data_IF_129783963842
#
_entry.id   IF_129783963842
#
_cell.length_a   1.000
_cell.length_b   1.000
_cell.length_c   1.000
_cell.angle_alpha   90.00
_cell.angle_beta   90.00
_cell.angle_gamma   90.00
#
_symmetry.space_group_name_H-M   'P 1'
#
loop_
_entity.id
_entity.type
_entity.pdbx_description
1 polymer ?
#
# COMPACT_ATOMS: atom_id res chain seq x y z
N UNK A 1 -5.26 34.37 -56.09
CA UNK A 1 -5.58 35.32 -56.65
C UNK A 1 -4.68 36.17 -55.62
N UNK A 2 -3.48 36.89 -55.79
CA UNK A 2 -2.70 37.44 -54.49
C UNK A 2 -3.05 38.69 -55.20
N UNK A 3 -3.67 39.35 -54.09
CA UNK A 3 -4.06 41.21 -54.75
C UNK A 3 -2.55 41.88 -54.77
N UNK A 4 -2.39 42.51 -55.86
CA UNK A 4 -1.84 43.95 -56.26
C UNK A 4 -1.25 44.69 -54.64
N UNK A 5 -1.29 44.91 -53.71
CA UNK A 5 -1.40 46.10 -52.84
C UNK A 5 -1.05 46.77 -53.36
N UNK A 6 -1.35 48.15 -53.59
CA UNK A 6 -0.17 49.34 -54.50
C UNK A 6 0.28 50.02 -53.17
N UNK A 7 1.38 50.88 -52.88
CA UNK A 7 2.00 51.17 -52.06
C UNK A 7 1.45 52.24 -51.11
N UNK A 8 1.31 52.26 -49.92
CA UNK A 8 0.36 53.69 -49.01
C UNK A 8 1.12 55.16 -50.33
N UNK A 9 -0.78 55.96 -49.89
CA UNK A 9 -0.18 56.80 -50.61
C UNK A 9 0.33 58.18 -49.72
N UNK A 10 0.27 58.27 -48.29
CA UNK A 10 1.13 59.08 -47.81
C UNK A 10 1.30 57.74 -46.70
N UNK A 11 2.06 58.49 -45.35
CA UNK A 11 2.63 58.17 -44.10
C UNK A 11 1.32 58.33 -43.05
N UNK A 12 0.81 59.00 -42.90
CA UNK A 12 -0.42 59.51 -42.49
C UNK A 12 -1.89 58.68 -42.77
N UNK A 13 -1.54 57.95 -43.84
CA UNK A 13 -3.03 56.57 -44.12
C UNK A 13 -2.34 55.23 -43.41
N UNK A 14 -1.30 55.25 -43.01
CA UNK A 14 -0.92 54.03 -41.95
C UNK A 14 -1.58 54.11 -40.86
N UNK A 15 -2.59 53.10 -40.65
CA UNK A 15 -3.66 52.88 -39.33
C UNK A 15 -3.20 53.01 -38.32
N UNK A 16 -3.05 53.26 -36.91
CA UNK A 16 -2.32 53.21 -35.94
C UNK A 16 -1.87 51.88 -35.97
N UNK A 17 -1.10 51.20 -35.49
CA UNK A 17 -0.67 49.95 -35.27
C UNK A 17 -1.87 49.90 -34.45
N UNK A 18 -2.12 48.56 -34.16
CA UNK A 18 -3.32 48.46 -32.98
C UNK A 18 -2.67 48.15 -32.03
N UNK A 19 -3.02 48.74 -30.65
CA UNK A 19 -2.26 48.38 -29.52
C UNK A 19 -1.79 46.78 -29.51
N UNK A 20 -0.16 46.61 -29.25
CA UNK A 20 0.30 45.71 -29.16
C UNK A 20 -0.57 44.91 -27.98
N UNK A 21 -1.05 43.83 -27.96
CA UNK A 21 -1.64 43.23 -26.98
C UNK A 21 -0.99 42.85 -25.88
N UNK A 22 -1.13 43.56 -24.88
CA UNK A 22 -0.32 43.08 -23.12
C UNK A 22 0.25 42.10 -23.39
N UNK A 23 1.32 41.02 -23.37
CA UNK A 23 1.94 39.96 -23.22
C UNK A 23 1.55 39.28 -21.85
N UNK A 24 -0.14 38.47 -21.70
CA UNK A 24 -0.48 38.44 -20.65
C UNK A 24 0.44 37.04 -20.26
N UNK A 25 0.84 36.95 -18.98
CA UNK A 25 1.68 36.17 -18.27
C UNK A 25 1.08 34.59 -18.20
N UNK A 26 1.76 33.81 -18.80
CA UNK A 26 0.66 32.42 -18.97
C UNK A 26 1.13 31.57 -17.46
N UNK A 27 0.56 32.40 -16.60
CA UNK A 27 1.15 31.77 -15.08
C UNK A 27 0.35 30.51 -15.08
N UNK A 28 -0.70 29.89 -15.26
CA UNK A 28 -1.63 28.55 -15.52
C UNK A 28 -0.85 27.13 -16.15
N UNK A 29 0.28 28.26 -17.01
CA UNK A 29 1.11 26.86 -17.87
C UNK A 29 2.28 26.40 -17.48
N UNK A 30 2.97 27.77 -16.44
CA UNK A 30 4.03 27.82 -15.76
C UNK A 30 4.01 26.50 -14.28
N UNK A 31 2.29 26.63 -13.68
CA UNK A 31 2.10 26.02 -12.45
C UNK A 31 1.73 24.73 -12.98
N UNK A 32 1.34 24.36 -14.36
CA UNK A 32 0.96 22.93 -14.73
C UNK A 32 2.01 22.75 -14.51
N UNK A 33 3.42 23.09 -15.47
CA UNK A 33 4.39 22.55 -15.69
C UNK A 33 5.54 22.21 -14.33
N UNK A 34 5.19 22.62 -13.19
CA UNK A 34 5.89 22.82 -11.70
C UNK A 34 5.19 21.75 -10.96
N UNK A 35 3.67 21.53 -11.36
CA UNK A 35 3.46 20.61 -10.76
C UNK A 35 3.82 19.30 -11.37
N UNK A 36 3.43 19.12 -12.85
CA UNK A 36 4.13 18.08 -13.39
C UNK A 36 5.35 17.35 -12.49
N UNK A 37 6.53 18.37 -12.79
CA UNK A 37 7.92 17.90 -12.13
C UNK A 37 7.61 17.22 -10.73
N UNK A 38 6.97 17.96 -9.52
CA UNK A 38 6.36 17.62 -8.18
C UNK A 38 6.13 16.24 -8.21
N UNK A 39 4.94 16.56 -9.09
CA UNK A 39 3.85 15.08 -9.20
C UNK A 39 4.82 13.81 -9.54
N UNK A 40 6.07 13.99 -9.73
CA UNK A 40 7.04 12.97 -10.92
C UNK A 40 7.05 11.99 -9.35
N UNK A 41 7.31 12.37 -8.11
CA UNK A 41 7.73 11.63 -6.73
C UNK A 41 6.52 11.38 -6.37
N UNK A 42 5.25 11.52 -6.98
CA UNK A 42 4.07 11.04 -5.85
C UNK A 42 2.93 10.33 -6.90
N UNK A 43 2.99 8.94 -6.95
CA UNK A 43 2.60 8.38 -8.22
C UNK A 43 1.28 8.31 -8.86
N UNK A 44 0.37 9.11 -8.20
CA UNK A 44 -1.36 8.93 -8.98
C UNK A 44 -2.06 10.47 -8.82
N UNK A 45 -1.80 11.18 -7.47
CA UNK A 45 -2.70 11.98 -7.01
C UNK A 45 -2.33 13.41 -8.08
N UNK A 46 -1.13 13.42 -8.17
CA UNK A 46 -0.75 14.84 -8.96
C UNK A 46 -0.49 15.12 -10.36
N UNK A 47 -0.89 13.68 -11.20
CA UNK A 47 -0.53 13.32 -12.31
C UNK A 47 -1.71 14.10 -13.11
N UNK A 48 -3.25 13.61 -12.19
CA UNK A 48 -4.24 13.76 -12.94
C UNK A 48 -4.70 15.69 -12.43
N UNK A 49 -4.21 16.06 -11.68
CA UNK A 49 -3.97 17.58 -11.24
C UNK A 49 -3.66 18.24 -12.79
N UNK A 50 -1.98 17.93 -12.70
CA UNK A 50 -1.52 18.15 -14.30
C UNK A 50 -1.95 18.09 -15.18
N UNK A 51 -2.70 17.12 -15.71
CA UNK A 51 -3.27 16.71 -16.82
C UNK A 51 -4.95 17.77 -16.94
N UNK A 52 -5.59 17.96 -16.36
CA UNK A 52 -6.71 18.84 -15.87
C UNK A 52 -6.01 20.13 -16.26
N UNK A 53 -5.52 20.55 -15.19
CA UNK A 53 -4.92 22.19 -15.77
C UNK A 53 -4.33 21.94 -16.97
N UNK A 54 -3.55 21.36 -17.19
CA UNK A 54 -3.36 21.17 -18.86
C UNK A 54 -4.26 21.82 -19.95
N UNK A 55 -5.64 20.77 -19.67
CA UNK A 55 -6.50 20.91 -20.90
C UNK A 55 -7.19 22.06 -20.76
N UNK A 56 -7.24 22.21 -19.23
CA UNK A 56 -7.94 24.19 -19.01
C UNK A 56 -7.00 24.79 -19.89
N UNK A 57 -5.78 24.81 -19.55
CA UNK A 57 -4.65 25.86 -19.80
C UNK A 57 -5.13 25.88 -21.68
N UNK A 58 -4.87 24.57 -22.29
CA UNK A 58 -4.91 25.29 -23.67
C UNK A 58 -6.35 25.49 -23.81
N UNK A 59 -7.48 25.29 -23.76
CA UNK A 59 -8.90 25.92 -24.09
C UNK A 59 -8.84 27.56 -23.93
N UNK A 60 -7.97 28.06 -22.99
CA UNK A 60 -8.07 29.28 -23.11
C UNK A 60 -6.99 30.75 -24.41
N UNK A 61 -6.08 30.18 -24.69
CA UNK A 61 -5.12 30.48 -25.61
C UNK A 61 -4.12 29.19 -26.32
N UNK A 62 -3.90 29.03 -27.45
CA UNK A 62 -2.84 28.15 -28.05
C UNK A 62 -1.47 28.75 -28.12
N UNK A 63 -1.13 28.28 -26.65
CA UNK A 63 0.65 28.81 -26.53
C UNK A 63 1.02 27.86 -26.79
N UNK A 64 2.35 27.68 -26.91
CA UNK A 64 3.41 26.04 -26.64
C UNK A 64 3.42 25.49 -25.85
N UNK A 65 3.79 26.56 -24.26
CA UNK A 65 3.79 25.89 -23.21
C UNK A 65 2.87 24.95 -22.95
N UNK A 66 1.54 25.50 -22.82
CA UNK A 66 0.24 24.08 -22.70
C UNK A 66 0.57 22.98 -23.41
N UNK A 67 0.89 22.83 -24.70
CA UNK A 67 1.08 22.02 -25.42
C UNK A 67 2.23 20.58 -25.15
N UNK A 68 3.80 21.32 -24.54
CA UNK A 68 4.46 21.10 -24.11
C UNK A 68 4.00 20.39 -22.40
N UNK A 69 3.15 20.88 -22.13
CA UNK A 69 2.64 20.25 -20.41
C UNK A 69 1.77 19.44 -21.15
N UNK A 70 1.01 18.88 -22.17
CA UNK A 70 0.29 17.90 -22.29
C UNK A 70 0.75 16.71 -22.68
N UNK A 71 1.86 16.98 -23.64
CA UNK A 71 3.00 16.27 -24.20
C UNK A 71 3.56 15.37 -22.88
N UNK A 72 4.07 16.32 -21.77
CA UNK A 72 4.77 15.70 -20.85
C UNK A 72 4.42 15.11 -19.71
N UNK A 73 3.10 15.87 -19.48
CA UNK A 73 2.10 15.16 -18.49
C UNK A 73 1.71 13.78 -19.10
N UNK A 74 0.98 13.80 -20.48
CA UNK A 74 0.79 12.16 -21.15
C UNK A 74 2.14 10.89 -21.20
N UNK A 75 3.46 11.40 -21.33
CA UNK A 75 4.25 10.82 -21.57
C UNK A 75 4.58 10.32 -20.39
N UNK A 76 4.74 10.51 -19.05
CA UNK A 76 4.80 10.49 -17.50
C UNK A 76 3.76 9.66 -17.18
N UNK A 77 2.11 9.91 -17.40
CA UNK A 77 1.31 8.52 -17.31
C UNK A 77 1.33 7.37 -18.05
N UNK A 78 1.28 7.34 -19.07
CA UNK A 78 2.00 6.23 -19.84
C UNK A 78 3.19 5.07 -19.55
N UNK A 79 4.00 6.17 -18.78
CA UNK A 79 5.59 5.53 -18.03
C UNK A 79 4.93 5.12 -16.75
N UNK A 80 3.84 5.99 -16.43
CA UNK A 80 3.77 5.65 -14.61
C UNK A 80 2.59 4.40 -15.06
N UNK A 81 1.60 4.37 -15.77
CA UNK A 81 0.75 2.93 -16.01
C UNK A 81 1.62 1.59 -16.12
N UNK A 82 2.25 1.72 -17.48
CA UNK A 82 3.55 0.91 -17.53
C UNK A 82 4.05 0.09 -16.30
N UNK A 83 4.79 1.67 -15.24
CA UNK A 83 5.46 0.77 -14.26
C UNK A 83 4.26 0.09 -13.12
N UNK A 84 3.33 0.70 -13.09
CA UNK A 84 2.30 0.41 -12.52
C UNK A 84 1.54 -0.95 -12.44
N UNK A 85 1.54 -1.33 -14.29
CA UNK A 85 1.20 -2.81 -14.53
C UNK A 85 2.18 -3.87 -14.05
N UNK A 86 3.41 -2.78 -14.79
CA UNK A 86 4.15 -4.05 -14.28
C UNK A 86 4.99 -4.49 -12.97
N UNK A 87 4.80 -3.38 -12.10
CA UNK A 87 4.63 -3.83 -10.53
C UNK A 87 3.47 -4.43 -9.95
N UNK A 88 2.25 -4.62 -10.43
CA UNK A 88 1.40 -5.13 -9.84
C UNK A 88 1.32 -6.73 -10.90
N UNK A 89 1.62 -6.93 -11.57
CA UNK A 89 0.94 -7.98 -12.58
C UNK A 89 2.30 -8.64 -12.60
N UNK A 90 3.69 -8.00 -12.99
CA UNK A 90 5.22 -8.96 -13.37
C UNK A 90 5.76 -9.25 -11.33
N UNK A 91 5.21 -8.03 -10.55
CA UNK A 91 5.83 -8.38 -9.38
C UNK A 91 5.41 -9.53 -8.81
N UNK A 92 6.08 -10.49 -7.97
CA UNK A 92 5.90 -11.53 -7.83
C UNK A 92 4.94 -10.55 -6.08
N UNK A 93 3.56 -11.81 -5.85
CA UNK A 93 3.23 -11.29 -4.91
C UNK A 93 3.74 -11.70 -3.59
N UNK A 94 4.89 -11.72 -3.68
CA UNK A 94 5.49 -12.22 -2.65
C UNK A 94 6.63 -11.01 -1.65
N UNK A 95 6.26 -9.24 -1.84
CA UNK A 95 6.90 -8.75 -0.97
C UNK A 95 5.77 -7.23 -0.64
N UNK A 96 4.22 -8.06 -0.34
CA UNK A 96 3.69 -6.42 0.45
C UNK A 96 5.01 -5.68 1.90
N UNK A 97 5.18 -4.39 1.49
CA UNK A 97 6.29 -4.25 2.15
C UNK A 97 5.73 -4.33 4.12
N UNK A 98 4.40 -4.62 4.40
CA UNK A 98 3.87 -5.27 5.59
C UNK A 98 4.83 -6.98 5.89
N UNK A 99 4.99 -7.26 4.93
CA UNK A 99 5.27 -8.55 5.24
C UNK A 99 7.10 -8.75 6.07
N UNK A 100 7.64 -7.75 5.44
CA UNK A 100 9.17 -7.57 6.00
C UNK A 100 8.88 -6.94 7.23
N UNK A 101 7.65 -6.02 7.88
CA UNK A 101 7.69 -5.77 9.27
C UNK A 101 7.06 -6.87 10.42
N UNK A 102 6.67 -7.45 9.47
CA UNK A 102 6.23 -8.57 10.19
C UNK A 102 7.29 -10.24 10.44
N UNK A 103 7.56 -10.23 12.11
CA UNK A 103 8.61 -11.80 12.38
C UNK A 103 8.44 -12.33 11.16
N UNK A 104 9.71 -12.89 10.77
CA UNK A 104 9.59 -14.27 9.96
C UNK A 104 9.04 -15.26 10.23
N UNK A 105 8.31 -16.02 10.39
CA UNK A 105 7.56 -17.14 10.62
C UNK A 105 8.37 -18.37 10.86
N UNK A 106 9.69 -18.45 10.00
CA UNK A 106 10.72 -19.47 10.03
C UNK A 106 11.68 -18.60 10.80
N UNK A 107 11.92 -17.63 11.45
CA UNK A 107 12.68 -17.56 12.65
C UNK A 107 11.97 -17.65 13.95
N UNK A 108 10.86 -17.67 14.14
CA UNK A 108 10.04 -18.38 15.32
C UNK A 108 10.26 -20.27 15.68
N UNK A 109 10.75 -20.35 14.56
CA UNK A 109 11.07 -21.69 14.61
C UNK A 109 12.53 -21.64 14.67
N UNK A 110 13.55 -21.16 15.12
CA UNK A 110 15.14 -21.20 16.01
C UNK A 110 15.26 -20.45 16.56
N UNK A 111 14.16 -20.50 17.46
CA UNK A 111 14.34 -20.56 18.92
C UNK A 111 14.97 -22.28 19.07
N UNK A 112 15.92 -22.45 19.26
CA UNK A 112 16.06 -23.87 19.95
C UNK A 112 15.26 -24.25 20.60
N UNK A 113 14.34 -25.22 20.53
CA UNK A 113 13.61 -26.19 21.03
C UNK A 113 14.16 -26.64 22.41
N UNK A 114 14.06 -25.70 23.56
CA UNK A 114 14.35 -26.08 25.11
C UNK A 114 13.48 -27.55 24.98
N UNK A 115 14.27 -28.71 24.83
CA UNK A 115 13.85 -30.15 25.02
C UNK A 115 13.48 -30.22 26.32
N UNK A 116 12.44 -29.67 26.92
CA UNK A 116 11.95 -29.62 28.39
C UNK A 116 11.28 -31.37 28.00
N UNK A 117 11.76 -32.18 28.28
CA UNK A 117 11.26 -33.67 28.85
C UNK A 117 9.82 -33.52 29.53
N UNK A 118 8.99 -32.98 28.97
CA UNK A 118 7.04 -32.90 29.13
C UNK A 118 6.93 -33.98 29.12
N UNK A 119 6.09 -35.31 29.64
CA UNK A 119 6.10 -36.28 29.29
C UNK A 119 4.40 -35.38 28.42
N UNK A 120 4.03 -35.43 27.01
CA UNK A 120 3.67 -34.67 26.08
C UNK A 120 2.79 -35.70 26.23
N UNK A 121 1.42 -35.59 27.29
CA UNK A 121 0.35 -35.77 27.58
C UNK A 121 -0.91 -35.84 26.08
N UNK A 122 -0.45 -34.58 25.18
CA UNK A 122 -0.55 -34.61 23.93
C UNK A 122 -0.02 -34.76 22.92
N UNK A 123 0.23 -35.92 22.23
CA UNK A 123 1.48 -36.26 21.25
C UNK A 123 1.19 -35.83 19.99
N UNK A 124 -0.11 -35.45 19.84
CA UNK A 124 -0.98 -35.26 18.55
C UNK A 124 -1.60 -33.76 18.87
N UNK A 125 -2.00 -33.13 17.37
CA UNK A 125 -2.23 -31.85 17.50
C UNK A 125 -3.61 -31.57 18.30
N UNK A 126 -4.21 -30.69 17.83
CA UNK A 126 -5.74 -30.24 18.62
C UNK A 126 -6.74 -30.83 17.67
N UNK A 127 -8.05 -30.58 17.82
CA UNK A 127 -8.98 -31.13 17.33
C UNK A 127 -9.44 -30.63 15.77
N UNK A 128 -8.42 -29.55 15.63
CA UNK A 128 -8.16 -28.53 14.04
C UNK A 128 -7.62 -29.17 13.64
N UNK A 129 -6.09 -29.33 14.17
CA UNK A 129 -4.59 -29.63 13.64
C UNK A 129 -3.99 -28.62 13.75
N UNK A 130 -4.22 -27.96 14.79
CA UNK A 130 -3.23 -27.01 14.97
C UNK A 130 -2.15 -27.95 16.44
N UNK A 131 -1.04 -27.22 16.39
CA UNK A 131 -0.40 -28.03 17.65
C UNK A 131 -0.29 -26.97 18.91
N UNK A 132 -0.60 -27.99 20.16
CA UNK A 132 -0.67 -27.18 21.55
C UNK A 132 0.72 -26.01 21.67
N UNK A 133 0.32 -25.05 22.14
CA UNK A 133 0.86 -23.96 23.11
C UNK A 133 1.47 -24.35 24.23
N UNK A 134 2.64 -24.43 24.41
CA UNK A 134 2.62 -24.75 25.79
C UNK A 134 3.73 -23.85 26.69
N UNK A 135 2.43 -23.54 27.51
CA UNK A 135 2.92 -21.92 28.89
C UNK A 135 3.40 -23.17 29.89
N UNK A 136 4.62 -22.94 30.25
CA UNK A 136 5.21 -22.90 31.48
C UNK A 136 5.32 -22.66 33.04
N UNK A 137 4.08 -22.17 33.50
CA UNK A 137 4.31 -21.54 34.93
C UNK A 137 4.72 -22.00 36.09
N UNK A 138 6.12 -21.62 36.48
CA UNK A 138 6.76 -21.77 37.67
C UNK A 138 6.66 -21.17 38.82
N UNK A 139 5.49 -21.56 40.28
CA UNK A 139 5.32 -20.62 41.56
C UNK A 139 5.59 -21.62 42.31
N UNK A 140 6.19 -20.79 43.57
CA UNK A 140 6.55 -21.18 44.79
C UNK A 140 7.19 -22.91 44.51
N UNK A 141 8.08 -23.03 43.34
CA UNK A 141 8.62 -24.23 43.07
C UNK A 141 7.75 -25.48 42.72
N UNK A 142 7.27 -24.94 42.66
CA UNK A 142 5.72 -25.96 41.74
C UNK A 142 5.77 -25.64 40.86
N UNK A 143 6.15 -26.32 39.34
CA UNK A 143 5.87 -26.33 38.38
C UNK A 143 4.59 -26.58 37.88
N UNK A 144 4.07 -25.77 36.79
CA UNK A 144 2.81 -25.89 36.26
C UNK A 144 2.75 -25.67 34.81
N UNK A 145 2.73 -27.09 33.88
CA UNK A 145 2.38 -26.74 32.67
C UNK A 145 0.95 -26.68 32.24
N UNK A 146 0.91 -25.90 31.18
CA UNK A 146 -0.71 -25.71 30.68
C UNK A 146 -0.56 -25.76 29.15
N UNK A 147 -1.85 -26.91 28.41
CA UNK A 147 -1.30 -26.91 26.80
C UNK A 147 -2.70 -26.27 26.60
N UNK A 148 -2.46 -25.16 25.28
CA UNK A 148 -3.71 -24.04 24.89
C UNK A 148 -3.93 -24.67 23.40
N UNK A 149 -4.98 -24.56 23.07
CA UNK A 149 -5.52 -25.03 21.54
C UNK A 149 -6.03 -23.66 21.22
N UNK A 150 -5.10 -23.52 19.63
CA UNK A 150 -5.96 -22.61 19.02
C UNK A 150 -7.43 -22.33 18.36
N UNK A 151 -8.33 -23.09 19.09
CA UNK A 151 -9.44 -23.34 18.71
C UNK A 151 -10.14 -23.29 17.13
N UNK A 152 -10.79 -22.79 16.74
CA UNK A 152 -11.47 -23.09 15.41
C UNK A 152 -10.75 -22.23 14.14
N UNK A 153 -10.31 -21.18 14.32
CA UNK A 153 -9.96 -19.99 13.65
C UNK A 153 -8.29 -20.74 13.32
N UNK A 154 -8.05 -21.30 14.18
CA UNK A 154 -6.39 -22.17 14.29
C UNK A 154 -5.57 -20.81 14.31
N UNK A 155 -5.87 -19.97 15.15
CA UNK A 155 -4.95 -18.44 14.96
C UNK A 155 -4.83 -18.30 16.54
N UNK A 156 -3.33 -18.23 17.44
CA UNK A 156 -3.16 -17.84 18.60
C UNK A 156 -3.37 -16.70 18.92
N UNK A 157 -3.77 -16.21 20.23
CA UNK A 157 -3.88 -14.42 20.70
C UNK A 157 -5.15 -14.05 20.18
N UNK A 158 -6.25 -14.69 20.05
CA UNK A 158 -7.58 -15.11 19.63
C UNK A 158 -8.44 -15.11 21.03
N UNK A 159 -9.85 -14.44 20.99
CA UNK A 159 -10.83 -14.54 22.00
C UNK A 159 -11.13 -16.29 22.20
N UNK A 160 -11.15 -17.65 20.96
CA UNK A 160 -11.75 -18.67 20.48
C UNK A 160 -10.38 -19.60 21.42
N UNK A 161 -8.59 -18.98 21.59
CA UNK A 161 -8.30 -19.53 22.58
C UNK A 161 -8.54 -20.32 23.84
N UNK A 162 -8.39 -21.26 24.03
CA UNK A 162 -8.49 -22.11 25.55
C UNK A 162 -7.48 -23.07 25.79
N UNK A 163 -7.69 -23.60 27.54
CA UNK A 163 -6.63 -24.19 28.06
C UNK A 163 -7.41 -25.96 27.44
N UNK A 164 -6.95 -26.81 26.92
CA UNK A 164 -7.08 -28.15 26.65
C UNK A 164 -6.94 -28.98 27.79
N UNK A 165 -5.67 -28.85 28.73
CA UNK A 165 -5.25 -29.47 30.19
C UNK A 165 -3.99 -29.09 30.45
N UNK A 166 -3.98 -28.97 31.55
CA UNK A 166 -2.38 -28.74 32.41
C UNK A 166 -2.29 -29.82 32.75
N UNK A 167 -0.65 -29.91 33.38
CA UNK A 167 -0.06 -30.95 34.44
C UNK A 167 0.59 -30.46 35.73
N UNK A 168 0.32 -30.45 37.01
CA UNK A 168 -0.16 -31.46 37.67
C UNK A 168 -2.10 -31.14 37.27
N UNK A 169 -2.81 -31.88 36.74
CA UNK A 169 -4.77 -31.72 36.79
C UNK A 169 -5.13 -31.19 37.52
N UNK A 170 -4.47 -30.95 38.93
CA UNK A 170 -4.81 -30.43 40.20
C UNK A 170 -5.05 -28.79 39.79
N UNK A 171 -3.77 -28.29 39.08
CA UNK A 171 -3.45 -27.11 38.69
C UNK A 171 -4.48 -26.16 37.68
N UNK A 172 -5.17 -27.42 36.98
CA UNK A 172 -6.20 -26.81 36.29
C UNK A 172 -7.43 -26.72 36.99
N UNK A 173 -8.28 -25.05 36.59
CA UNK A 173 -8.98 -24.74 37.25
C UNK A 173 -10.55 -25.58 36.45
N UNK A 174 -11.59 -26.38 37.33
CA UNK A 174 -12.04 -27.44 36.29
C UNK A 174 -13.26 -27.07 35.25
N UNK A 175 -13.59 -25.82 35.62
CA UNK A 175 -14.13 -24.54 34.35
C UNK A 175 -13.34 -23.90 33.62
N UNK A 176 -12.01 -23.99 33.39
CA UNK A 176 -11.36 -23.45 32.50
C UNK A 176 -11.19 -24.95 31.33
N UNK A 177 -10.37 -25.42 31.63
CA UNK A 177 -10.49 -26.94 30.66
C UNK A 177 -11.61 -27.10 30.13
N UNK A 178 -11.46 -27.36 29.02
CA UNK A 178 -12.14 -27.94 27.89
C UNK A 178 -11.70 -28.62 26.77
N UNK A 179 -12.93 -29.70 26.66
CA UNK A 179 -12.30 -30.86 26.03
C UNK A 179 -12.68 -30.29 24.17
N UNK A 180 -11.34 -30.47 23.50
CA UNK A 180 -11.48 -29.54 22.05
C UNK A 180 -12.28 -30.92 21.03
N UNK A 181 -12.48 -31.90 21.43
CA UNK A 181 -13.75 -33.19 21.37
C UNK A 181 -15.07 -32.91 20.81
N UNK A 182 -15.25 -32.04 22.14
CA UNK A 182 -16.79 -31.68 22.23
C UNK A 182 -17.07 -30.02 21.44
N UNK A 183 -15.88 -29.51 21.22
CA UNK A 183 -16.23 -28.30 20.42
C UNK A 183 -16.40 -28.50 18.80
N UNK A 184 -15.96 -29.43 17.99
CA UNK A 184 -16.35 -29.67 16.79
C UNK A 184 -17.43 -30.15 16.23
N UNK A 185 -18.38 -29.51 16.61
CA UNK A 185 -19.63 -29.68 16.42
C UNK A 185 -20.31 -28.93 15.16
#
# INVERSE_FOLDING_TARGET
MWGRTTPPRSPNEIPPAPPSQAESSNVLGVVGFIASILGCCLPIVPSIVAVVCGVIGVRRAPRGYAIAAIVIGGLQLLAGAGFFIFAVVLAPASSSPWSALLPNPAQLNTLEPTTVDIPTKFAYPDAWGTAFRVEVIDRDGERTVFYWSAGEDMVFDTPDDFVAGCDPESACNPGSVRDPAADKK
#
